data_IF_446864625167
#
_entry.id   IF_446864625167
#
_cell.length_a   1.000
_cell.length_b   1.000
_cell.length_c   1.000
_cell.angle_alpha   90.00
_cell.angle_beta   90.00
_cell.angle_gamma   90.00
#
_symmetry.space_group_name_H-M   'P 1'
#
loop_
_entity.id
_entity.type
_entity.pdbx_description
1 polymer ?
#
# COMPACT_ATOMS: atom_id res chain seq x y z
N UNK A 1 13.00 12.49 -5.28
CA UNK A 1 12.27 12.59 -4.55
C UNK A 1 10.86 13.17 -5.19
N UNK A 2 9.69 12.78 -4.62
CA UNK A 2 8.21 13.35 -5.17
C UNK A 2 7.17 13.17 -4.07
N UNK A 3 6.63 13.65 -3.67
CA UNK A 3 5.41 13.89 -2.71
C UNK A 3 4.57 12.40 -3.51
N UNK A 4 4.05 11.42 -2.27
CA UNK A 4 3.99 10.48 -2.82
C UNK A 4 1.94 10.44 -2.48
N UNK A 5 1.66 11.68 -1.92
CA UNK A 5 0.12 11.14 -1.89
C UNK A 5 -0.70 10.43 -0.85
N UNK A 6 -2.03 9.54 -1.16
CA UNK A 6 -2.54 8.66 -0.74
C UNK A 6 -2.09 6.88 -1.02
N UNK A 7 -0.59 6.97 -1.67
CA UNK A 7 0.10 5.79 -2.00
C UNK A 7 1.05 5.62 -1.04
N UNK A 8 0.98 6.82 -0.17
CA UNK A 8 1.60 6.31 1.55
C UNK A 8 0.66 5.72 2.39
N UNK A 9 -0.31 5.30 1.94
CA UNK A 9 -1.50 4.35 2.95
C UNK A 9 -0.95 2.72 2.57
N UNK A 10 -0.55 2.73 1.14
CA UNK A 10 0.39 1.35 1.82
C UNK A 10 0.92 0.67 2.34
N UNK A 11 2.05 1.53 2.97
CA UNK A 11 3.11 1.68 4.15
C UNK A 11 2.17 1.76 5.67
N UNK A 12 0.96 2.94 5.40
CA UNK A 12 0.73 2.22 6.49
C UNK A 12 -0.42 0.94 6.54
N UNK A 13 -1.16 0.41 5.87
CA UNK A 13 -1.53 -1.01 5.80
C UNK A 13 -0.57 -2.01 6.32
N UNK A 14 0.22 -1.42 5.86
CA UNK A 14 1.19 -2.97 5.91
C UNK A 14 2.02 -2.47 7.69
N UNK A 15 1.95 -1.46 8.41
CA UNK A 15 2.45 -1.36 9.29
C UNK A 15 1.72 -1.59 10.55
N UNK A 16 -0.04 -1.14 10.46
CA UNK A 16 -1.24 -1.73 10.45
C UNK A 16 -0.80 -3.36 10.66
N UNK A 17 -0.89 -4.16 9.70
CA UNK A 17 -0.75 -5.31 10.11
C UNK A 17 0.28 -6.44 10.33
N UNK A 18 1.69 -5.60 10.62
CA UNK A 18 2.53 -6.04 11.21
C UNK A 18 2.42 -5.78 12.80
N UNK A 19 1.27 -5.20 13.44
CA UNK A 19 0.91 -4.70 14.78
C UNK A 19 -0.22 -5.10 15.12
N UNK A 20 -1.26 -5.73 14.35
CA UNK A 20 -2.34 -5.47 14.62
C UNK A 20 -3.04 -6.73 13.58
N UNK A 21 -4.21 -7.77 14.72
CA UNK A 21 -5.23 -8.59 13.97
C UNK A 21 -5.95 -8.01 13.54
N UNK A 22 -6.75 -8.50 12.61
CA UNK A 22 -7.68 -8.18 11.68
C UNK A 22 -8.89 -8.18 12.36
N UNK A 23 -9.15 -8.56 13.69
CA UNK A 23 -10.16 -9.22 14.31
C UNK A 23 -9.99 -8.06 15.56
N UNK A 24 -9.11 -7.56 15.83
CA UNK A 24 -9.08 -6.78 16.77
C UNK A 24 -9.91 -5.43 16.63
N UNK A 25 -10.41 -4.87 17.55
CA UNK A 25 -11.51 -3.52 17.61
C UNK A 25 -10.85 -1.95 17.93
N UNK A 26 -10.93 -1.45 16.82
CA UNK A 26 -10.18 0.28 17.44
C UNK A 26 -11.97 1.00 17.24
N UNK A 27 -11.41 1.82 18.72
CA UNK A 27 -12.18 2.63 18.79
C UNK A 27 -11.58 4.01 18.80
N UNK A 28 -12.28 4.89 17.67
CA UNK A 28 -11.96 6.19 17.29
C UNK A 28 -12.18 7.25 18.05
N UNK A 29 -11.27 8.22 18.52
CA UNK A 29 -10.62 9.46 19.22
C UNK A 29 -11.40 10.53 18.12
N UNK A 30 -11.18 11.64 18.96
CA UNK A 30 -11.10 13.13 18.01
C UNK A 30 -9.97 13.23 17.26
N UNK A 31 -9.32 11.98 17.05
CA UNK A 31 -8.20 12.28 16.23
C UNK A 31 -8.30 11.99 15.04
N UNK A 32 -9.83 11.26 14.84
CA UNK A 32 -10.36 11.66 12.97
C UNK A 32 -10.45 13.04 12.32
N UNK A 33 -10.72 14.06 12.74
CA UNK A 33 -11.15 15.46 12.42
C UNK A 33 -9.94 16.36 12.13
N UNK A 34 -8.67 15.41 12.60
CA UNK A 34 -7.22 15.99 12.76
C UNK A 34 -7.04 15.95 10.70
N UNK A 35 -7.89 16.57 9.87
CA UNK A 35 -7.64 16.03 8.68
C UNK A 35 -8.00 17.49 8.09
N UNK A 36 -7.85 17.53 6.78
CA UNK A 36 -8.28 18.99 5.48
C UNK A 36 -9.76 18.56 5.61
N UNK A 37 -10.72 19.48 5.81
CA UNK A 37 -12.21 19.19 5.71
C UNK A 37 -12.56 18.49 3.85
N UNK A 38 -11.85 18.83 3.20
CA UNK A 38 -12.24 18.24 1.83
C UNK A 38 -11.39 17.15 1.42
N UNK A 39 -10.50 16.78 2.00
CA UNK A 39 -9.69 15.39 1.37
C UNK A 39 -10.37 14.19 2.24
N UNK A 40 -10.21 13.06 1.27
CA UNK A 40 -10.61 11.33 1.42
C UNK A 40 -11.12 11.04 2.81
N UNK A 41 -12.38 11.02 3.00
CA UNK A 41 -12.39 10.02 4.53
C UNK A 41 -13.79 9.21 4.25
N UNK A 42 -14.05 8.20 5.81
CA UNK A 42 -14.83 7.48 5.40
C UNK A 42 -15.88 8.03 6.41
N UNK A 43 -16.24 9.33 6.72
CA UNK A 43 -16.85 9.86 7.75
C UNK A 43 -16.68 9.35 9.35
N UNK A 44 -15.87 8.53 9.65
CA UNK A 44 -15.68 8.01 11.12
C UNK A 44 -15.80 9.29 12.45
N UNK A 45 -16.46 9.16 13.41
CA UNK A 45 -16.75 9.65 14.07
C UNK A 45 -16.44 9.06 15.59
N UNK A 46 -16.15 10.58 16.57
CA UNK A 46 -15.08 10.26 17.86
C UNK A 46 -16.11 8.90 18.70
N UNK A 47 -15.63 7.90 19.39
CA UNK A 47 -16.05 6.71 19.60
C UNK A 47 -17.05 6.16 18.83
N UNK A 48 -16.69 5.78 17.95
CA UNK A 48 -17.06 4.90 16.74
C UNK A 48 -16.22 3.51 17.05
N UNK A 49 -16.57 2.39 16.71
CA UNK A 49 -15.90 1.45 16.86
C UNK A 49 -15.91 0.27 15.39
N UNK A 50 -15.26 0.00 14.91
CA UNK A 50 -15.20 -1.54 14.21
C UNK A 50 -14.06 -2.43 14.08
N UNK A 51 -13.70 -3.32 13.36
CA UNK A 51 -12.47 -4.14 13.37
C UNK A 51 -11.26 -3.60 12.39
N UNK A 52 -10.45 -3.77 12.61
CA UNK A 52 -9.11 -3.64 11.56
C UNK A 52 -9.35 -3.82 10.48
N UNK A 53 -9.81 -4.88 9.93
CA UNK A 53 -10.47 -5.17 8.85
C UNK A 53 -11.23 -4.31 7.84
N UNK A 54 -12.17 -3.81 8.85
CA UNK A 54 -12.97 -2.83 8.55
C UNK A 54 -12.69 -1.76 7.95
N UNK A 55 -10.96 -1.12 9.23
CA UNK A 55 -10.83 0.06 8.65
C UNK A 55 -9.71 0.40 7.64
N UNK A 56 -9.33 -1.02 7.97
CA UNK A 56 -8.06 -1.13 6.65
C UNK A 56 -9.26 -1.19 5.40
N UNK A 57 -10.20 -1.70 5.36
CA UNK A 57 -11.22 -1.55 3.75
C UNK A 57 -11.31 -0.19 3.53
N UNK A 58 -11.78 0.66 4.58
CA UNK A 58 -11.94 2.16 4.31
C UNK A 58 -10.92 2.60 3.56
N UNK A 59 -9.80 2.50 4.55
CA UNK A 59 -8.24 3.20 4.27
C UNK A 59 -7.99 2.76 3.18
N UNK A 60 -8.18 1.68 2.27
CA UNK A 60 -7.53 1.11 0.98
C UNK A 60 -8.38 1.62 0.02
N UNK A 61 -9.42 1.26 0.01
CA UNK A 61 -10.88 1.44 -0.83
C UNK A 61 -11.02 3.48 -1.14
N UNK A 62 -11.87 3.53 -0.01
CA UNK A 62 -12.07 5.09 0.37
C UNK A 62 -11.04 6.25 0.27
N UNK A 63 -9.22 5.47 0.79
CA UNK A 63 -8.63 6.40 0.67
C UNK A 63 -8.60 7.19 2.49
N UNK A 64 -9.26 7.01 3.28
CA UNK A 64 -9.56 7.14 4.08
C UNK A 64 -8.73 8.05 5.26
N UNK A 65 -8.83 9.17 4.86
CA UNK A 65 -7.61 9.97 5.98
C UNK A 65 -7.95 9.99 7.59
N UNK A 66 -9.36 9.61 7.92
CA UNK A 66 -9.57 10.05 9.21
C UNK A 66 -9.11 8.51 9.85
N UNK A 67 -9.40 7.43 9.05
CA UNK A 67 -9.26 6.25 9.56
C UNK A 67 -7.61 6.09 9.50
N UNK A 68 -6.62 6.42 8.82
CA UNK A 68 -5.10 6.55 8.72
C UNK A 68 -5.18 6.92 10.12
N UNK A 69 -5.71 7.90 10.54
CA UNK A 69 -4.77 9.23 11.78
C UNK A 69 -5.59 7.67 12.61
N UNK A 70 -6.59 7.29 13.07
CA UNK A 70 -7.36 6.81 13.99
C UNK A 70 -6.35 5.15 14.12
N UNK A 71 -6.02 4.68 12.82
CA UNK A 71 -5.08 3.54 12.99
C UNK A 71 -3.79 3.71 13.73
N UNK A 72 -2.96 4.86 13.06
CA UNK A 72 -1.94 5.33 13.19
C UNK A 72 -2.04 5.47 15.64
N UNK A 73 -3.21 6.26 15.94
CA UNK A 73 -3.22 6.41 17.06
C UNK A 73 -3.01 4.87 18.02
N UNK A 74 -4.49 4.05 17.03
CA UNK A 74 -4.54 2.41 17.97
C UNK A 74 -2.93 1.99 18.05
N UNK A 75 -2.31 2.14 16.91
CA UNK A 75 -1.11 0.95 16.66
C UNK A 75 0.16 1.90 18.01
N UNK A 76 0.26 2.87 17.49
CA UNK A 76 1.22 3.92 18.12
C UNK A 76 1.45 4.98 19.38
N UNK A 77 0.20 5.10 19.34
CA UNK A 77 -0.39 6.05 21.06
C UNK A 77 -0.64 7.48 19.88
N UNK A 78 0.04 7.98 18.74
CA UNK A 78 0.08 8.80 18.17
C UNK A 78 0.65 9.15 16.40
N UNK A 79 0.12 10.56 15.77
CA UNK A 79 0.35 10.16 14.47
C UNK A 79 2.40 10.31 14.28
N UNK A 80 2.65 11.00 15.06
CA UNK A 80 3.83 10.86 15.55
C UNK A 80 4.75 9.46 15.33
N UNK A 81 4.31 9.10 16.36
CA UNK A 81 4.35 7.51 17.08
C UNK A 81 4.52 6.63 15.73
N UNK A 82 3.62 6.71 15.26
CA UNK A 82 3.26 5.72 13.85
C UNK A 82 4.09 6.10 12.89
N UNK A 83 4.31 7.62 12.28
CA UNK A 83 5.57 8.14 11.73
C UNK A 83 7.10 6.91 11.96
N UNK A 84 7.31 7.66 12.99
CA UNK A 84 8.80 6.75 13.69
C UNK A 84 8.83 5.03 13.12
N UNK A 85 7.40 4.34 13.05
CA UNK A 85 7.48 2.98 12.87
C UNK A 85 7.08 3.19 11.22
N UNK A 86 6.63 3.91 10.62
CA UNK A 86 6.73 3.74 8.87
C UNK A 86 8.29 4.43 8.55
N UNK A 87 8.90 5.35 9.24
CA UNK A 87 10.53 5.56 8.83
C UNK A 87 11.58 4.15 9.10
N UNK A 88 11.18 3.48 10.39
CA UNK A 88 11.81 2.48 10.64
C UNK A 88 11.84 1.18 9.82
N UNK A 89 10.27 0.89 9.71
CA UNK A 89 9.96 0.29 8.51
C UNK A 89 10.68 0.52 6.85
N UNK A 90 10.33 1.45 6.51
CA UNK A 90 11.01 2.05 5.63
C UNK A 90 13.02 1.39 5.51
N UNK A 91 13.50 2.33 6.32
CA UNK A 91 14.88 2.12 6.44
C UNK A 91 15.20 -0.04 6.78
N UNK A 92 14.33 -0.73 7.30
CA UNK A 92 14.35 -1.91 7.08
C UNK A 92 14.11 -2.79 5.65
N UNK A 93 13.75 -1.86 4.67
CA UNK A 93 13.47 -2.31 3.36
C UNK A 93 14.66 -1.72 2.23
N UNK A 94 15.36 -1.24 3.21
CA UNK A 94 16.42 -0.45 2.04
C UNK A 94 16.23 0.86 1.64
N UNK A 95 14.93 1.49 2.15
CA UNK A 95 14.74 2.73 1.42
C UNK A 95 15.38 3.96 2.07
N UNK A 96 16.18 4.88 1.19
CA UNK A 96 17.57 5.83 1.34
C UNK A 96 16.84 7.05 0.87
N UNK A 97 15.49 7.42 0.18
CA UNK A 97 14.80 8.73 -0.17
C UNK A 97 13.81 8.78 0.09
N UNK A 98 13.08 8.17 1.31
CA UNK A 98 11.76 8.08 1.79
C UNK A 98 11.47 8.67 3.04
N UNK A 99 10.81 9.42 3.63
CA UNK A 99 10.65 10.14 4.86
C UNK A 99 8.73 10.23 4.98
N UNK A 100 8.23 10.03 5.83
CA UNK A 100 6.89 9.65 5.92
C UNK A 100 6.85 10.46 7.45
N UNK A 101 6.20 11.67 7.08
CA UNK A 101 5.46 12.39 8.29
C UNK A 101 4.15 12.72 9.02
N UNK A 102 3.33 11.78 7.83
CA UNK A 102 2.00 11.06 8.28
C UNK A 102 1.52 9.93 8.13
N UNK A 103 0.44 9.19 8.17
CA UNK A 103 -0.03 7.81 7.78
C UNK A 103 -0.83 7.99 6.48
N UNK A 104 -1.25 8.94 6.43
CA UNK A 104 -2.52 9.57 5.02
C UNK A 104 -2.26 9.86 3.74
N UNK A 105 -0.68 10.27 4.07
CA UNK A 105 -0.19 11.16 2.83
C UNK A 105 -0.73 12.86 2.44
N UNK A 106 -1.21 13.31 3.28
CA UNK A 106 -1.77 15.11 3.02
C UNK A 106 -0.28 15.28 2.86
N UNK A 107 -0.28 16.40 2.20
CA UNK A 107 0.95 17.57 1.90
C UNK A 107 1.98 17.92 3.34
N UNK A 108 2.87 17.41 3.01
CA UNK A 108 4.03 17.89 4.27
C UNK A 108 5.46 18.30 3.43
N UNK A 109 6.03 19.18 3.53
CA UNK A 109 7.50 19.34 3.63
C UNK A 109 8.60 18.40 3.57
N UNK A 110 8.46 17.65 4.36
CA UNK A 110 9.22 16.64 4.89
C UNK A 110 8.71 14.71 4.46
N UNK A 111 7.20 14.89 4.18
CA UNK A 111 6.61 13.51 3.20
C UNK A 111 6.89 13.51 2.44
N UNK A 112 7.86 12.84 1.64
CA UNK A 112 8.68 12.37 1.06
C UNK A 112 8.81 11.01 0.45
N UNK A 113 8.94 10.23 -1.41
CA UNK A 113 9.65 9.43 -1.91
C UNK A 113 10.13 9.35 -2.82
N UNK A 114 10.47 8.60 -3.34
CA UNK A 114 10.83 7.92 -5.16
C UNK A 114 10.14 6.82 -5.07
N UNK A 115 10.28 6.37 -6.97
CA UNK A 115 9.81 5.37 -7.21
C UNK A 115 10.38 4.17 -6.75
N UNK A 116 11.29 3.80 -6.70
CA UNK A 116 12.32 2.82 -6.14
C UNK A 116 11.95 2.35 -4.65
N UNK A 117 12.09 3.44 -4.09
CA UNK A 117 11.77 3.03 -2.38
C UNK A 117 9.97 2.65 -2.43
N UNK A 118 9.32 3.04 -3.12
CA UNK A 118 8.02 3.12 -3.27
C UNK A 118 7.81 1.70 -3.36
N UNK A 119 8.51 1.16 -4.70
CA UNK A 119 8.53 0.14 -5.39
C UNK A 119 8.97 -0.99 -4.25
N UNK A 120 10.01 -1.03 -3.42
CA UNK A 120 10.01 -1.57 -2.52
C UNK A 120 9.37 -2.28 -1.01
N UNK A 121 8.56 -0.84 -0.69
CA UNK A 121 7.34 -1.22 0.25
C UNK A 121 5.85 -1.62 -0.03
N UNK A 122 5.99 -1.08 -1.53
CA UNK A 122 4.71 -1.99 -2.47
C UNK A 122 4.98 -3.45 -2.38
N UNK A 123 6.77 -3.92 -2.64
CA UNK A 123 6.88 -5.49 -2.98
C UNK A 123 6.47 -5.57 -1.52
N UNK A 124 7.02 -5.09 -0.43
CA UNK A 124 6.95 -6.05 0.97
C UNK A 124 5.63 -5.79 1.59
N UNK A 125 4.88 -5.10 1.03
CA UNK A 125 3.15 -5.08 1.35
C UNK A 125 2.54 -6.03 0.48
N UNK A 126 3.03 -6.60 -0.46
CA UNK A 126 2.30 -7.69 -1.66
C UNK A 126 2.43 -8.92 -1.13
N UNK A 127 3.93 -9.60 -0.04
CA UNK A 127 4.34 -10.69 0.48
C UNK A 127 2.51 -11.15 1.68
N UNK A 128 2.89 -9.82 2.32
CA UNK A 128 1.40 -10.02 3.13
C UNK A 128 0.09 -10.22 2.32
N UNK A 129 -0.68 -11.63 2.75
CA UNK A 129 -1.57 -12.41 1.80
C UNK A 129 -2.98 -11.48 2.55
N UNK A 130 -2.90 -10.76 3.59
CA UNK A 130 -4.20 -10.33 4.01
C UNK A 130 -4.42 -8.49 3.39
N UNK A 131 -2.84 -7.93 3.05
CA UNK A 131 -3.00 -7.03 1.71
C UNK A 131 -3.04 -7.13 0.51
N UNK A 132 -2.69 -8.72 0.03
CA UNK A 132 -2.96 -8.61 -1.63
C UNK A 132 -4.49 -8.51 -1.30
N UNK A 133 -5.51 -8.96 -0.33
CA UNK A 133 -6.92 -9.51 -0.41
C UNK A 133 -7.41 -7.67 -0.80
N UNK A 134 -6.90 -7.27 0.43
CA UNK A 134 -7.73 -5.67 0.48
C UNK A 134 -7.09 -5.01 -0.83
N UNK A 135 -5.73 -4.80 -1.10
CA UNK A 135 -5.04 -4.14 -2.34
C UNK A 135 -6.30 -4.60 -3.17
N UNK A 136 -6.60 -6.13 -3.69
CA UNK A 136 -7.72 -6.18 -4.73
C UNK A 136 -8.79 -6.47 -4.68
N UNK A 137 -9.75 -5.96 -3.32
CA UNK A 137 -10.93 -5.64 -2.99
C UNK A 137 -11.53 -4.39 -4.07
N UNK A 138 -12.66 -4.82 -5.14
CA UNK A 138 -13.33 -4.00 -5.26
C UNK A 138 -14.16 -3.08 -4.88
N UNK A 139 -14.98 -3.59 -3.94
CA UNK A 139 -16.21 -3.27 -3.00
C UNK A 139 -15.97 -4.16 -1.57
N UNK A 140 -16.60 -3.52 -0.72
CA UNK A 140 -16.52 -3.66 0.65
C UNK A 140 -17.88 -3.15 1.28
N UNK A 141 -18.74 -3.74 1.39
CA UNK A 141 -19.99 -3.26 2.69
C UNK A 141 -19.59 -3.68 4.10
N UNK A 142 -19.37 -2.22 4.48
CA UNK A 142 -19.12 -2.10 6.13
C UNK A 142 -19.97 -1.76 6.83
N UNK A 143 -20.62 -3.26 7.85
CA UNK A 143 -21.44 -3.24 8.63
C UNK A 143 -21.90 -1.81 9.16
N UNK A 144 -23.14 -1.55 9.70
CA UNK A 144 -23.52 -0.35 10.82
C UNK A 144 -22.77 -0.43 12.19
N UNK A 145 -22.27 0.61 12.48
CA UNK A 145 -21.70 0.76 13.91
C UNK A 145 -22.41 1.39 15.09
N UNK A 146 -21.19 1.28 16.11
CA UNK A 146 -22.68 1.84 17.00
C UNK A 146 -22.62 3.21 17.05
N UNK A 147 -22.14 3.93 16.03
CA UNK A 147 -22.69 5.52 15.55
C UNK A 147 -23.08 5.61 14.27
N UNK A 148 -23.03 4.85 13.04
CA UNK A 148 -23.40 4.96 12.33
C UNK A 148 -24.69 3.79 12.27
N UNK A 149 -25.81 4.53 11.87
CA UNK A 149 -27.18 3.15 11.79
C UNK A 149 -27.14 2.56 10.17
N UNK A 150 -26.94 3.26 9.16
CA UNK A 150 -26.64 2.54 8.01
C UNK A 150 -25.30 1.73 7.79
N UNK A 151 -25.36 1.05 6.85
CA UNK A 151 -23.79 0.24 6.44
C UNK A 151 -23.69 1.30 5.30
N UNK A 152 -22.18 0.99 5.47
CA UNK A 152 -21.10 1.87 4.36
C UNK A 152 -21.04 1.22 3.42
N UNK A 153 -20.92 1.30 1.83
CA UNK A 153 -20.52 0.92 0.64
C UNK A 153 -19.09 1.71 0.46
N UNK A 154 -17.65 1.17 0.36
CA UNK A 154 -16.74 1.48 -0.28
C UNK A 154 -16.19 0.65 -1.24
N UNK A 155 -16.12 1.81 -2.26
CA UNK A 155 -14.77 1.27 -3.75
C UNK A 155 -13.72 1.85 -4.20
N UNK A 156 -13.11 0.66 -4.58
CA UNK A 156 -11.47 1.02 -4.83
C UNK A 156 -11.48 1.74 -6.17
N UNK A 157 -10.95 2.69 -5.60
CA UNK A 157 -10.24 3.87 -6.56
C UNK A 157 -9.64 3.33 -7.81
N UNK A 158 -8.69 2.62 -7.96
CA UNK A 158 -7.71 1.85 -8.86
C UNK A 158 -8.97 1.74 -9.95
N UNK A 159 -8.71 2.20 -11.16
CA UNK A 159 -10.01 1.54 -12.19
C UNK A 159 -8.92 0.61 -13.07
N UNK A 160 -7.88 -0.01 -13.18
CA UNK A 160 -7.54 -1.28 -13.60
C UNK A 160 -8.05 -2.60 -13.09
N UNK A 161 -8.87 -2.42 -11.83
CA UNK A 161 -9.26 -3.75 -11.54
C UNK A 161 -10.83 -3.38 -11.95
N UNK A 162 -11.62 -2.75 -12.24
CA UNK A 162 -12.99 -2.46 -12.28
C UNK A 162 -12.95 -2.71 -13.97
N UNK A 163 -13.75 -3.91 -14.22
CA UNK A 163 -14.19 -4.71 -15.29
C UNK A 163 -14.73 -3.57 -16.13
N UNK A 164 -15.70 -2.63 -16.23
CA UNK A 164 -16.65 -1.78 -16.32
C UNK A 164 -15.72 -0.47 -16.86
N UNK A 165 -14.67 -0.36 -16.22
CA UNK A 165 -13.54 0.96 -16.96
C UNK A 165 -12.97 0.46 -17.83
N UNK A 166 -12.28 1.64 -19.05
CA UNK A 166 -11.78 1.49 -20.22
C UNK A 166 -10.43 1.28 -19.80
N UNK A 167 -9.69 1.43 -18.44
CA UNK A 167 -8.48 1.44 -17.97
C UNK A 167 -8.46 -0.23 -17.83
N UNK A 168 -9.42 -1.12 -17.28
CA UNK A 168 -9.52 -2.07 -17.10
C UNK A 168 -8.40 -3.26 -17.79
N UNK A 169 -7.73 -4.11 -16.63
CA UNK A 169 -6.50 -4.97 -17.08
C UNK A 169 -6.72 -6.20 -16.33
N UNK A 170 -6.64 -7.57 -17.21
CA UNK A 170 -6.85 -9.10 -16.81
C UNK A 170 -5.72 -9.13 -15.75
N UNK A 171 -4.63 -8.69 -16.06
CA UNK A 171 -3.30 -9.39 -15.00
C UNK A 171 -3.16 -7.96 -13.75
N UNK A 172 -4.35 -7.11 -13.75
CA UNK A 172 -4.37 -6.50 -12.50
C UNK A 172 -4.64 -6.82 -11.59
N UNK A 173 -3.92 -7.16 -10.01
CA UNK A 173 -4.06 -7.92 -8.96
C UNK A 173 -4.17 -6.65 -7.61
N UNK A 174 -3.94 -5.55 -8.17
CA UNK A 174 -4.25 -4.61 -7.01
C UNK A 174 -3.67 -3.01 -7.13
N UNK A 175 -3.76 -2.67 -6.24
CA UNK A 175 -3.23 -1.03 -6.17
C UNK A 175 -3.86 0.06 -5.38
N UNK A 176 -2.95 1.25 -5.38
CA UNK A 176 -3.76 1.86 -4.52
C UNK A 176 -2.93 3.38 -5.80
N UNK A 177 -4.21 4.68 -5.52
CA UNK A 177 -3.80 5.92 -6.06
C UNK A 177 -3.93 6.72 -4.84
N UNK A 178 -3.49 7.81 -5.66
CA UNK A 178 -2.87 8.79 -4.63
C UNK A 178 -3.47 10.80 -5.70
N UNK A 179 -3.30 11.35 -4.86
CA UNK A 179 -3.47 13.20 -5.22
C UNK A 179 -3.22 14.09 -4.28
N UNK A 180 -2.66 14.74 -4.86
CA UNK A 180 -2.65 16.17 -4.23
C UNK A 180 -2.34 17.14 -5.06
N UNK A 181 -2.96 18.34 -4.74
CA UNK A 181 -1.93 19.59 -5.35
C UNK A 181 -0.24 19.83 -5.71
N UNK A 182 -0.08 19.30 -4.95
CA UNK A 182 1.60 19.17 -4.73
C UNK A 182 2.33 17.55 -5.41
N UNK A 183 1.47 16.94 -5.13
CA UNK A 183 1.89 15.33 -5.46
C UNK A 183 1.37 15.03 -6.87
N UNK A 184 0.24 15.27 -7.21
CA UNK A 184 0.10 15.37 -9.04
C UNK A 184 -0.72 14.17 -8.58
N UNK A 185 -1.06 13.27 -9.87
CA UNK A 185 -1.58 11.78 -9.39
C UNK A 185 -0.03 11.05 -9.20
N UNK A 186 -0.74 10.03 -8.32
CA UNK A 186 0.59 8.86 -7.99
C UNK A 186 -0.50 7.53 -7.88
N UNK A 187 0.27 6.48 -8.66
CA UNK A 187 -0.23 5.33 -8.45
C UNK A 187 0.84 3.82 -8.16
N UNK A 188 0.46 3.43 -7.29
CA UNK A 188 0.75 1.88 -7.68
C UNK A 188 0.13 0.90 -8.13
N UNK A 189 0.40 0.10 -9.12
CA UNK A 189 -0.10 -1.22 -9.54
C UNK A 189 0.44 -2.25 -9.03
N UNK A 190 -0.14 -3.46 -8.72
CA UNK A 190 0.53 -4.49 -8.72
C UNK A 190 -0.55 -5.57 -9.91
N UNK A 191 0.75 -6.66 -10.46
CA UNK A 191 -0.25 -7.56 -11.98
C UNK A 191 0.80 -8.44 -12.02
N UNK A 192 0.43 -9.74 -11.88
CA UNK A 192 0.13 -10.80 -12.32
C UNK A 192 0.37 -11.96 -13.50
N UNK A 193 0.72 -12.04 -14.32
CA UNK A 193 1.03 -13.27 -15.75
C UNK A 193 1.58 -14.35 -15.79
N UNK A 194 1.58 -15.07 -16.16
CA UNK A 194 2.13 -16.64 -16.24
C UNK A 194 3.16 -16.39 -14.99
N UNK A 195 2.82 -16.31 -13.96
CA UNK A 195 3.49 -16.25 -12.98
C UNK A 195 4.60 -15.65 -12.28
N UNK A 196 4.38 -14.50 -13.28
CA UNK A 196 5.43 -12.95 -13.12
C UNK A 196 4.80 -12.19 -12.40
N UNK A 197 5.02 -11.55 -11.16
CA UNK A 197 4.60 -10.38 -10.17
C UNK A 197 5.54 -9.52 -10.65
N UNK A 198 4.88 -8.41 -10.87
CA UNK A 198 5.51 -6.95 -11.32
C UNK A 198 4.53 -6.19 -10.52
N UNK A 199 5.41 -4.82 -9.97
CA UNK A 199 4.89 -3.40 -9.15
C UNK A 199 5.48 -2.33 -10.36
N UNK A 200 4.66 -1.71 -10.71
CA UNK A 200 4.57 -0.51 -10.80
C UNK A 200 4.14 0.79 -10.34
N UNK A 201 5.03 1.84 -10.13
CA UNK A 201 4.91 3.03 -9.62
C UNK A 201 5.15 4.29 -10.09
N UNK A 202 4.20 5.05 -9.99
CA UNK A 202 3.78 6.16 -10.99
C UNK A 202 4.41 7.29 -9.51
N UNK A 203 4.65 8.30 -9.94
CA UNK A 203 5.19 9.59 -9.56
C UNK A 203 5.09 11.06 -10.11
N UNK A 204 4.08 11.84 -9.42
CA UNK A 204 4.00 12.94 -10.43
C UNK A 204 3.49 13.00 -12.07
N UNK A 205 2.33 12.13 -11.77
CA UNK A 205 2.20 12.46 -13.49
C UNK A 205 0.60 13.69 -13.68
N UNK A 206 1.25 13.90 -15.01
CA UNK A 206 0.18 15.71 -14.62
C UNK A 206 -1.03 15.12 -15.04
N UNK A 207 -1.61 13.76 -15.03
CA UNK A 207 -3.48 13.18 -15.03
C UNK A 207 -3.36 12.20 -15.37
N UNK A 208 -4.64 11.65 -14.22
CA UNK A 208 -4.82 10.34 -13.74
C UNK A 208 -5.03 9.66 -14.80
N UNK A 209 -5.98 9.68 -16.31
CA UNK A 209 -5.53 8.93 -17.25
C UNK A 209 -4.25 8.77 -17.84
N UNK A 210 -3.44 9.67 -17.87
CA UNK A 210 -1.83 9.55 -18.15
C UNK A 210 -1.21 8.45 -17.71
N UNK A 211 -1.81 8.60 -15.96
CA UNK A 211 -0.34 7.95 -15.50
C UNK A 211 -1.15 5.88 -14.96
N UNK A 212 -2.61 5.90 -15.80
CA UNK A 212 -2.93 4.61 -16.00
C UNK A 212 -2.48 4.39 -17.13
N UNK A 213 -2.26 4.89 -18.03
CA UNK A 213 -1.72 4.04 -19.80
C UNK A 213 -0.12 4.17 -19.65
N UNK A 214 0.35 4.98 -18.84
CA UNK A 214 2.20 4.71 -18.56
C UNK A 214 2.40 3.45 -17.52
N UNK A 215 1.15 3.06 -16.94
CA UNK A 215 1.24 1.98 -15.77
C UNK A 215 1.18 0.73 -16.82
N UNK A 216 0.14 0.62 -17.52
CA UNK A 216 -0.70 0.04 -18.58
C UNK A 216 0.75 -0.57 -20.02
N UNK A 217 1.16 0.82 -20.17
CA UNK A 217 2.93 0.34 -21.14
C UNK A 217 4.00 0.24 -20.30
N UNK A 218 4.22 0.43 -19.51
CA UNK A 218 5.46 -0.48 -18.15
C UNK A 218 5.34 -1.57 -17.95
N UNK A 219 3.84 -1.81 -17.15
CA UNK A 219 3.25 -3.37 -17.00
C UNK A 219 3.51 -4.14 -18.18
N UNK A 220 2.83 -4.40 -19.40
CA UNK A 220 2.90 -5.04 -20.30
C UNK A 220 4.27 -5.00 -21.13
N UNK A 221 5.33 -3.77 -20.97
CA UNK A 221 6.44 -4.22 -21.49
C UNK A 221 7.69 -5.06 -20.32
N UNK A 222 6.81 -5.22 -19.16
CA UNK A 222 7.73 -5.44 -18.22
C UNK A 222 7.00 -7.07 -18.42
N UNK A 223 6.02 -7.53 -18.54
CA UNK A 223 5.31 -9.20 -19.09
C UNK A 223 6.21 -9.43 -20.18
N UNK A 224 6.81 -8.34 -21.79
CA UNK A 224 6.92 -9.40 -22.68
C UNK A 224 8.44 -9.51 -21.96
N UNK A 225 9.46 -8.83 -21.31
CA UNK A 225 10.76 -8.76 -21.06
C UNK A 225 11.21 -9.10 -20.53
N UNK A 226 10.33 -10.00 -19.86
CA UNK A 226 11.13 -10.88 -18.30
C UNK A 226 10.01 -12.22 -18.20
N UNK A 227 10.90 -12.99 -17.55
CA UNK A 227 10.04 -14.34 -17.29
C UNK A 227 10.74 -14.61 -16.26
N UNK A 228 9.75 -15.78 -15.48
CA UNK A 228 9.66 -16.38 -14.35
C UNK A 228 10.78 -17.90 -14.39
N UNK A 229 12.28 -17.42 -14.27
CA UNK A 229 13.38 -18.90 -13.95
C UNK A 229 12.98 -19.25 -12.73
N UNK A 230 12.87 -20.62 -12.63
CA UNK A 230 12.96 -21.39 -11.62
C UNK A 230 14.65 -21.88 -11.81
N UNK A 231 15.60 -21.28 -10.79
CA UNK A 231 17.08 -21.36 -10.56
C UNK A 231 17.19 -22.43 -9.78
N UNK A 232 17.38 -23.55 -10.43
CA UNK A 232 18.03 -25.15 -9.30
C UNK A 232 19.10 -24.71 -8.89
N UNK A 233 19.52 -24.96 -7.76
CA UNK A 233 20.48 -24.99 -7.02
C UNK A 233 21.78 -26.41 -7.60
N UNK A 234 22.33 -26.11 -8.11
CA UNK A 234 23.07 -26.84 -8.80
C UNK A 234 23.95 -27.26 -7.40
N UNK A 235 23.98 -28.87 -7.23
CA UNK A 235 24.63 -29.34 -6.14
C UNK A 235 26.29 -29.44 -6.28
N UNK A 236 26.99 -28.37 -7.03
CA UNK A 236 27.65 -28.34 -7.27
C UNK A 236 29.19 -27.45 -6.90
N UNK A 237 29.07 -27.05 -5.74
CA UNK A 237 29.87 -26.57 -4.90
C UNK A 237 30.46 -27.70 -3.88
N UNK A 238 31.81 -27.43 -4.45
CA UNK A 238 32.43 -29.06 -3.84
C UNK A 238 32.70 -28.14 -2.04
N UNK A 239 33.19 -29.65 -1.22
CA UNK A 239 33.40 -29.32 -0.57
C UNK A 239 34.45 -28.12 0.40
N UNK A 240 34.87 -27.68 -0.64
CA UNK A 240 35.82 -26.45 -0.71
C UNK A 240 35.23 -24.95 0.30
N UNK A 241 33.60 -24.85 -0.59
CA UNK A 241 32.70 -23.22 -0.09
C UNK A 241 32.85 -23.88 1.61
N UNK A 242 32.10 -24.93 1.98
CA UNK A 242 31.74 -25.64 3.40
C UNK A 242 32.74 -24.84 4.14
N UNK A 243 33.96 -25.41 4.00
CA UNK A 243 35.61 -25.59 4.16
C UNK A 243 35.85 -24.09 4.85
N UNK A 244 35.50 -22.87 3.83
CA UNK A 244 36.30 -21.75 3.95
C UNK A 244 35.13 -20.83 4.78
N UNK A 245 33.90 -21.35 5.36
CA UNK A 245 33.07 -21.13 6.04
C UNK A 245 32.13 -19.80 5.23
N UNK A 246 31.97 -19.86 4.07
CA UNK A 246 31.66 -18.78 2.94
C UNK A 246 29.94 -19.05 2.87
N UNK A 247 28.67 -18.74 3.40
CA UNK A 247 27.27 -18.61 3.20
C UNK A 247 27.17 -17.98 1.80
N UNK A 248 26.16 -19.07 1.10
CA UNK A 248 25.82 -19.01 -0.02
C UNK A 248 24.26 -18.19 0.21
N UNK A 249 24.43 -16.89 0.32
CA UNK A 249 23.01 -15.83 0.01
C UNK A 249 22.27 -15.90 -0.95
N UNK A 250 21.61 -16.82 -1.46
CA UNK A 250 20.53 -17.29 -2.73
C UNK A 250 19.45 -17.84 -1.92
N UNK A 251 18.22 -17.19 -1.48
CA UNK A 251 16.83 -17.31 -1.37
C UNK A 251 16.50 -18.84 -2.79
N UNK A 252 16.50 -19.27 -2.35
CA UNK A 252 15.71 -21.20 -2.91
C UNK A 252 14.56 -20.40 -2.09
N UNK A 253 13.49 -20.16 -2.59
CA UNK A 253 12.24 -21.21 -2.02
C UNK A 253 11.97 -21.77 -2.97
N UNK A 254 11.38 -23.31 -2.45
CA UNK A 254 10.89 -24.28 -3.03
C UNK A 254 9.16 -24.26 -2.98
#
# INVERSE_FOLDING_TARGET
TRYPASITKIMTALVTLEHASLEDRITFSEIVYNIESDSSHAGIQPGETMTIEQALNALMLESANDVANGLAEYVAGSISGFSDLMNEKAAQLGCVNTHFANPHGLHQEDHYTCAYDMALIAQAAYENTEFRRLASTCTFNCPKTNKTPDERYFYNHHKMLQSDSGYYQDWCTGGKTGFTSDAWNTLVTYGEKNGLRLVCVILHDNGADQAYNDTANLMNYGFEQFDRVTVQPQRRFPTFYEAMGLVYLGSVQE
#
